data_IF_839745024354
#
_entry.id   IF_839745024354
#
_cell.length_a   1.000
_cell.length_b   1.000
_cell.length_c   1.000
_cell.angle_alpha   90.00
_cell.angle_beta   90.00
_cell.angle_gamma   90.00
#
_symmetry.space_group_name_H-M   'P 1'
#
loop_
_entity.id
_entity.type
_entity.pdbx_description
1 polymer ?
#
# COMPACT_ATOMS: atom_id res chain seq x y z
N UNK A 1 -7.75 9.49 12.47
CA UNK A 1 -8.66 10.50 11.66
C UNK A 1 -9.77 9.62 10.93
N UNK A 2 -11.14 10.31 10.80
CA UNK A 2 -12.29 9.72 10.35
C UNK A 2 -11.53 8.88 9.03
N UNK A 3 -12.12 7.72 8.85
CA UNK A 3 -12.19 7.05 8.09
C UNK A 3 -13.06 6.48 6.62
N UNK A 4 -14.03 7.92 7.30
CA UNK A 4 -15.36 8.08 6.28
C UNK A 4 -15.17 9.23 5.64
N UNK A 5 -15.89 9.50 4.72
CA UNK A 5 -16.10 10.72 4.05
C UNK A 5 -17.08 11.09 3.02
N UNK A 6 -17.65 11.98 2.91
CA UNK A 6 -18.98 11.82 2.40
C UNK A 6 -19.41 12.93 1.18
N UNK A 7 -19.47 12.57 -0.05
CA UNK A 7 -19.37 14.08 -1.19
C UNK A 7 -20.73 13.68 -2.10
N UNK A 8 -21.58 14.56 -2.86
CA UNK A 8 -22.72 14.49 -3.39
C UNK A 8 -23.14 13.24 -3.16
N UNK A 9 -23.27 12.63 -1.98
CA UNK A 9 -24.29 11.64 -1.29
C UNK A 9 -23.52 10.21 -1.67
N UNK A 10 -22.28 10.10 -2.16
CA UNK A 10 -21.73 9.29 -2.03
C UNK A 10 -20.65 9.62 -0.56
N UNK A 11 -20.91 7.80 -0.32
CA UNK A 11 -19.77 7.63 1.30
C UNK A 11 -18.77 6.30 0.67
N UNK A 12 -17.32 7.05 1.01
CA UNK A 12 -16.15 6.88 0.83
C UNK A 12 -15.97 6.45 2.27
N UNK A 13 -15.75 5.19 2.27
CA UNK A 13 -14.60 4.52 3.62
C UNK A 13 -13.57 4.14 3.29
N UNK A 14 -12.47 4.41 3.78
CA UNK A 14 -11.20 4.09 3.81
C UNK A 14 -10.74 2.94 4.97
N UNK A 15 -9.75 2.05 4.16
CA UNK A 15 -9.49 0.93 4.75
C UNK A 15 -8.08 1.12 5.84
N UNK A 16 -7.68 0.64 6.96
CA UNK A 16 -6.58 0.90 7.47
C UNK A 16 -5.70 0.45 6.29
N UNK A 17 -4.35 0.99 6.09
CA UNK A 17 -3.50 0.76 4.93
C UNK A 17 -3.18 -0.87 5.51
N UNK A 18 -2.21 -1.65 4.42
CA UNK A 18 -1.61 -2.69 4.85
C UNK A 18 0.03 -2.54 4.11
N UNK A 19 0.69 -2.61 5.12
CA UNK A 19 2.16 -2.49 5.01
C UNK A 19 2.77 -4.19 5.14
N UNK A 20 3.23 -4.06 3.90
CA UNK A 20 4.27 -5.47 3.97
C UNK A 20 5.89 -4.94 3.74
N UNK A 21 6.80 -5.50 4.84
CA UNK A 21 8.14 -5.28 4.37
C UNK A 21 8.68 -6.11 4.02
N UNK A 22 10.23 -6.82 3.42
CA UNK A 22 11.16 -7.60 3.43
C UNK A 22 12.20 -6.88 3.15
N UNK A 23 13.23 -8.07 3.62
CA UNK A 23 14.39 -7.35 3.16
C UNK A 23 15.24 -8.84 3.42
N UNK A 24 16.55 -8.57 1.94
CA UNK A 24 18.24 -9.55 2.19
C UNK A 24 18.71 -8.91 2.56
N UNK A 25 19.61 -9.29 2.94
CA UNK A 25 21.18 -8.29 3.40
C UNK A 25 22.47 -9.48 2.95
N UNK A 26 23.59 -9.52 2.15
CA UNK A 26 24.49 -10.15 1.71
C UNK A 26 26.26 -9.35 2.54
N UNK A 27 26.24 -10.28 3.76
CA UNK A 27 27.16 -10.29 4.41
C UNK A 27 28.63 -11.06 3.72
N UNK A 28 29.97 -10.28 3.86
CA UNK A 28 30.89 -10.95 3.72
C UNK A 28 31.79 -11.28 5.00
N UNK A 29 31.32 -12.54 5.36
CA UNK A 29 32.45 -12.80 6.59
C UNK A 29 33.90 -12.48 6.77
N UNK A 30 34.74 -12.99 5.56
CA UNK A 30 36.04 -12.44 5.20
C UNK A 30 36.04 -11.26 5.56
N UNK A 31 35.61 -10.32 4.72
CA UNK A 31 35.85 -9.07 4.82
C UNK A 31 34.98 -8.00 5.90
N UNK A 32 34.31 -8.99 7.04
CA UNK A 32 33.37 -8.08 7.48
C UNK A 32 32.59 -6.96 7.46
N UNK A 33 32.31 -7.13 6.33
CA UNK A 33 30.99 -6.31 5.66
C UNK A 33 30.00 -6.30 4.83
N UNK A 34 29.02 -5.61 4.41
CA UNK A 34 28.03 -5.95 3.89
C UNK A 34 27.84 -5.51 2.32
N UNK A 35 27.84 -6.36 1.95
CA UNK A 35 28.10 -6.26 0.32
C UNK A 35 27.40 -5.88 -0.34
N UNK A 36 25.75 -6.25 -0.26
CA UNK A 36 24.22 -5.89 -0.64
C UNK A 36 23.70 -5.70 0.59
N UNK A 37 22.80 -4.80 0.46
CA UNK A 37 21.14 -4.81 1.48
C UNK A 37 20.11 -4.42 -0.22
N UNK A 38 18.99 -5.54 -0.09
CA UNK A 38 18.12 -5.06 -0.63
C UNK A 38 16.73 -4.97 0.12
N UNK A 39 15.56 -4.05 0.29
CA UNK A 39 14.78 -3.94 1.37
C UNK A 39 13.70 -3.82 0.07
N UNK A 40 12.44 -4.23 0.19
CA UNK A 40 11.38 -4.32 -0.16
C UNK A 40 9.94 -3.64 0.72
N UNK A 41 9.27 -2.89 0.39
CA UNK A 41 7.93 -2.34 0.78
C UNK A 41 6.84 -2.13 -0.43
N UNK A 42 6.00 -3.00 0.43
CA UNK A 42 4.33 -2.91 -0.26
C UNK A 42 3.33 -2.62 0.86
N UNK A 43 2.78 -1.08 -0.03
CA UNK A 43 2.08 -0.47 1.00
C UNK A 43 0.66 -0.89 -0.11
N UNK A 44 -0.95 -0.88 0.46
CA UNK A 44 -1.89 -1.82 -0.24
C UNK A 44 -3.06 -0.24 0.62
N UNK A 45 -3.56 -0.03 -0.14
CA UNK A 45 -4.91 1.04 0.48
C UNK A 45 -5.93 0.47 -0.45
N UNK A 46 -7.29 0.27 0.71
CA UNK A 46 -8.66 0.19 -0.44
C UNK A 46 -9.27 1.33 0.18
N UNK A 47 -10.51 1.68 -0.59
CA UNK A 47 -11.46 2.61 -0.09
C UNK A 47 -12.68 2.27 -0.71
N UNK A 48 -13.70 1.49 -0.16
CA UNK A 48 -14.83 1.35 -0.44
C UNK A 48 -16.02 2.78 -1.05
N UNK A 49 -16.43 2.46 -1.71
CA UNK A 49 -17.14 3.30 -2.29
C UNK A 49 -19.01 3.16 -2.74
N UNK A 50 -19.70 3.91 -1.81
CA UNK A 50 -21.24 3.23 -1.69
C UNK A 50 -22.09 4.45 -2.10
N UNK A 51 -22.62 4.53 -2.90
CA UNK A 51 -24.13 5.53 -3.34
C UNK A 51 -25.13 5.28 -4.30
N UNK A 52 -25.80 5.93 -4.62
CA UNK A 52 -27.22 5.92 -5.27
C UNK A 52 -26.84 5.78 -6.71
N UNK A 53 -27.03 5.09 -7.99
CA UNK A 53 -27.09 5.40 -9.56
C UNK A 53 -28.59 6.12 -9.90
N UNK A 54 -28.91 7.04 -10.80
CA UNK A 54 -29.48 7.76 -11.97
C UNK A 54 -31.08 7.38 -11.54
N UNK A 55 -31.36 6.02 -11.24
CA UNK A 55 -32.49 5.38 -10.67
C UNK A 55 -32.84 4.85 -9.51
N UNK A 56 -31.91 5.58 -8.26
CA UNK A 56 -31.78 5.32 -6.82
C UNK A 56 -31.62 3.94 -6.78
N UNK A 57 -31.19 3.22 -7.39
CA UNK A 57 -30.57 1.58 -6.87
C UNK A 57 -29.14 2.19 -6.55
N UNK A 58 -28.70 1.06 -5.02
CA UNK A 58 -27.54 1.51 -4.42
C UNK A 58 -26.49 0.63 -5.33
N UNK A 59 -25.24 1.55 -5.76
CA UNK A 59 -24.36 1.09 -6.22
C UNK A 59 -22.89 1.24 -5.01
N UNK A 60 -21.87 0.11 -5.43
CA UNK A 60 -20.96 -0.42 -4.43
C UNK A 60 -19.98 -0.60 -5.23
N UNK A 61 -18.63 -0.03 -4.81
CA UNK A 61 -17.16 -0.24 -5.59
C UNK A 61 -16.18 -0.17 -4.73
N UNK A 62 -14.77 -0.81 -5.21
CA UNK A 62 -13.53 -1.05 -4.32
C UNK A 62 -12.41 -0.28 -5.45
N UNK A 63 -12.18 0.66 -4.50
CA UNK A 63 -10.87 1.00 -5.12
C UNK A 63 -9.68 0.76 -4.21
N UNK A 64 -8.43 -0.18 -5.06
CA UNK A 64 -7.50 -0.59 -4.40
C UNK A 64 -6.35 0.06 -5.14
N UNK A 65 -5.65 0.88 -4.33
CA UNK A 65 -4.27 1.61 -4.37
C UNK A 65 -3.13 0.53 -3.98
N UNK A 66 -2.07 0.40 -4.89
CA UNK A 66 -1.33 -0.58 -4.32
C UNK A 66 0.38 -0.16 -4.95
N UNK A 67 1.26 0.27 -3.85
CA UNK A 67 2.86 1.03 -3.71
C UNK A 67 3.59 0.00 -3.79
N UNK A 68 4.70 -0.24 -4.83
CA UNK A 68 5.70 -1.30 -4.00
C UNK A 68 7.39 -0.79 -4.76
N UNK A 69 8.12 -0.35 -3.62
CA UNK A 69 8.98 0.41 -3.49
C UNK A 69 10.38 -0.83 -3.17
N UNK A 70 11.38 -0.94 -4.17
CA UNK A 70 12.35 -1.58 -3.44
C UNK A 70 13.57 -0.75 -3.66
N UNK A 71 14.37 -0.97 -2.51
CA UNK A 71 15.78 -0.09 -2.62
C UNK A 71 16.54 -1.49 -2.98
N UNK A 72 18.17 -1.04 -2.99
CA UNK A 72 19.15 -1.67 -3.58
C UNK A 72 20.37 -1.24 -3.28
N UNK A 73 21.05 -1.39 -2.07
CA UNK A 73 22.25 -1.04 -1.63
C UNK A 73 23.65 -1.53 -2.33
N UNK A 74 24.63 -1.55 -2.42
CA UNK A 74 25.56 -2.52 -2.91
C UNK A 74 26.93 -1.58 -3.23
N UNK A 75 28.10 -2.27 -2.73
CA UNK A 75 29.58 -1.98 -2.56
C UNK A 75 29.58 -2.17 -4.10
N UNK A 76 30.42 -0.81 -4.50
CA UNK A 76 30.88 -1.16 -6.12
C UNK A 76 32.20 -1.85 -6.44
#
# INVERSE_FOLDING_TARGET
>A
GNNIAQEQGVTYTFSQPKLQASGNVLFNNSKGLVEKSESNTILEMAMLVEGMDANKKPIKSTKKDISNNTNIVELL
#
